data_IF_277980987496
#
_entry.id   IF_277980987496
#
_cell.length_a   1.000
_cell.length_b   1.000
_cell.length_c   1.000
_cell.angle_alpha   90.00
_cell.angle_beta   90.00
_cell.angle_gamma   90.00
#
_symmetry.space_group_name_H-M   'P 1'
#
loop_
_entity.id
_entity.type
_entity.pdbx_description
1 polymer ?
#
# COMPACT_ATOMS: atom_id res chain seq x y z
N UNK A 1 3.51 -15.34 -53.02
CA UNK A 1 4.60 -14.27 -52.09
C UNK A 1 5.36 -15.32 -51.75
N UNK A 2 6.52 -14.60 -51.30
CA UNK A 2 8.01 -15.63 -51.35
C UNK A 2 7.78 -15.77 -49.84
N UNK A 3 8.65 -16.43 -49.63
CA UNK A 3 8.55 -17.46 -48.05
C UNK A 3 9.26 -16.06 -47.30
N UNK A 4 9.97 -15.30 -47.71
CA UNK A 4 10.24 -14.00 -46.89
C UNK A 4 9.18 -13.06 -46.37
N UNK A 5 8.20 -12.99 -47.82
CA UNK A 5 7.08 -11.57 -47.82
C UNK A 5 6.09 -12.56 -46.51
N UNK A 6 6.34 -14.08 -46.34
CA UNK A 6 5.17 -14.69 -44.91
C UNK A 6 5.76 -14.46 -44.10
N UNK A 7 7.31 -14.34 -43.87
CA UNK A 7 8.28 -14.32 -42.96
C UNK A 7 8.31 -13.38 -42.01
N UNK A 8 7.83 -11.79 -43.01
CA UNK A 8 8.05 -10.70 -42.18
C UNK A 8 6.43 -10.52 -41.79
N UNK A 9 5.51 -10.69 -42.73
CA UNK A 9 4.35 -10.63 -42.22
C UNK A 9 3.79 -10.89 -40.78
N UNK A 10 4.36 -12.30 -40.40
CA UNK A 10 4.19 -13.34 -39.48
C UNK A 10 5.30 -12.38 -38.37
N UNK A 11 6.39 -11.77 -38.51
CA UNK A 11 7.24 -11.05 -37.83
C UNK A 11 6.22 -9.41 -37.08
N UNK A 12 5.62 -8.74 -38.04
CA UNK A 12 4.76 -7.41 -38.10
C UNK A 12 3.72 -7.94 -37.21
N UNK A 13 2.48 -9.13 -37.42
CA UNK A 13 1.70 -9.46 -36.74
C UNK A 13 2.12 -9.76 -35.56
N UNK A 14 2.88 -10.45 -34.80
CA UNK A 14 3.63 -10.78 -33.33
C UNK A 14 3.96 -9.56 -33.04
N UNK A 15 4.95 -9.00 -33.49
CA UNK A 15 4.90 -7.66 -32.95
C UNK A 15 3.52 -6.82 -32.34
N UNK A 16 2.56 -6.57 -33.01
CA UNK A 16 1.22 -5.74 -32.92
C UNK A 16 0.95 -6.74 -31.66
N UNK A 17 0.78 -8.07 -31.43
CA UNK A 17 -0.05 -8.83 -30.21
C UNK A 17 1.00 -8.56 -29.54
N UNK A 18 2.18 -8.07 -29.24
CA UNK A 18 3.28 -7.96 -28.16
C UNK A 18 2.40 -6.62 -27.86
N UNK A 19 2.12 -5.76 -28.29
CA UNK A 19 1.90 -4.19 -28.01
C UNK A 19 0.64 -4.60 -27.30
N UNK A 20 -0.15 -5.19 -28.18
CA UNK A 20 -1.78 -5.14 -27.59
C UNK A 20 -1.95 -5.77 -26.15
N UNK A 21 -0.89 -7.09 -26.06
CA UNK A 21 -0.92 -7.36 -24.47
C UNK A 21 -0.23 -6.56 -23.66
N UNK A 22 0.78 -6.21 -24.05
CA UNK A 22 1.20 -4.93 -23.11
C UNK A 22 0.28 -3.46 -22.86
N UNK A 23 -0.52 -3.00 -23.81
CA UNK A 23 -1.28 -1.89 -23.36
C UNK A 23 -2.56 -2.75 -22.37
N UNK A 24 -2.94 -3.50 -22.58
CA UNK A 24 -4.09 -4.34 -21.73
C UNK A 24 -3.44 -4.57 -20.23
N UNK A 25 -2.65 -4.63 -20.25
CA UNK A 25 -1.88 -5.01 -18.95
C UNK A 25 -1.78 -3.54 -18.20
N UNK A 26 -1.31 -2.56 -18.85
CA UNK A 26 -1.30 -1.40 -18.03
C UNK A 26 -2.49 -0.72 -18.00
N UNK A 27 -3.72 -1.00 -18.86
CA UNK A 27 -5.16 -0.19 -18.50
C UNK A 27 -5.68 -1.33 -17.19
N UNK A 28 -5.40 -2.47 -17.26
CA UNK A 28 -5.72 -3.20 -16.23
C UNK A 28 -5.39 -3.01 -14.90
N UNK A 29 -3.85 -2.67 -14.51
CA UNK A 29 -3.16 -2.41 -13.70
C UNK A 29 -3.86 -0.70 -13.13
N UNK A 30 -4.05 0.11 -14.16
CA UNK A 30 -4.51 1.63 -14.20
C UNK A 30 -5.85 1.50 -13.34
N UNK A 31 -6.70 0.38 -13.59
CA UNK A 31 -7.99 0.38 -13.35
C UNK A 31 -8.09 -0.35 -12.07
N UNK A 32 -7.42 -1.16 -11.94
CA UNK A 32 -7.13 -1.90 -10.17
C UNK A 32 -6.11 -1.06 -9.31
N UNK A 33 -5.69 0.49 -9.65
CA UNK A 33 -5.23 0.69 -8.64
C UNK A 33 -6.01 2.14 -8.33
N UNK A 34 -6.79 2.84 -9.56
CA UNK A 34 -7.88 3.23 -9.17
C UNK A 34 -8.77 3.01 -8.48
N UNK A 35 -9.43 1.71 -8.44
CA UNK A 35 -10.27 1.38 -7.96
C UNK A 35 -9.68 0.95 -6.58
N UNK A 36 -8.79 0.55 -5.94
CA UNK A 36 -7.88 0.77 -4.72
C UNK A 36 -7.98 2.33 -3.83
N UNK A 37 -8.14 3.40 -4.90
CA UNK A 37 -7.89 4.63 -4.38
C UNK A 37 -9.57 5.26 -3.82
N UNK A 38 -10.50 4.27 -4.62
CA UNK A 38 -11.73 4.74 -4.44
C UNK A 38 -11.98 4.07 -3.16
N UNK A 39 -12.10 2.36 -2.90
CA UNK A 39 -12.46 2.00 -2.01
C UNK A 39 -11.40 2.24 -0.65
N UNK A 40 -10.32 3.02 -0.89
CA UNK A 40 -10.03 3.03 0.23
C UNK A 40 -10.03 5.06 0.95
N UNK A 41 -10.66 5.84 -0.41
CA UNK A 41 -10.69 7.20 0.00
C UNK A 41 -12.30 6.78 0.71
N UNK A 42 -13.58 5.67 -0.22
CA UNK A 42 -14.69 6.06 0.87
C UNK A 42 -14.89 5.41 1.86
N UNK A 43 -13.59 4.38 2.42
CA UNK A 43 -13.56 3.48 3.66
C UNK A 43 -12.99 4.38 4.36
N UNK A 44 -12.40 5.15 4.23
CA UNK A 44 -11.50 6.85 5.26
C UNK A 44 -13.05 7.46 5.62
N UNK A 45 -13.97 8.18 4.15
CA UNK A 45 -14.64 8.51 4.59
C UNK A 45 -15.78 8.39 5.06
N UNK A 46 -16.19 7.21 5.02
CA UNK A 46 -17.56 6.68 6.03
C UNK A 46 -17.03 6.42 7.29
N UNK A 47 -15.35 6.02 7.60
CA UNK A 47 -14.90 5.94 9.50
C UNK A 47 -15.15 7.23 9.72
N UNK A 48 -15.48 8.16 8.73
CA UNK A 48 -15.08 9.67 9.67
C UNK A 48 -16.69 10.65 9.34
N UNK A 49 -17.80 9.78 8.60
CA UNK A 49 -18.48 10.53 8.23
C UNK A 49 -19.73 11.19 9.43
N UNK A 50 -19.29 10.83 10.65
CA UNK A 50 -19.79 11.09 12.31
C UNK A 50 -19.13 11.84 12.46
N UNK A 51 -18.34 12.61 12.43
CA UNK A 51 -16.77 13.32 13.26
C UNK A 51 -17.18 14.82 12.02
N UNK A 52 -16.46 15.57 13.03
CA UNK A 52 -16.07 16.92 12.65
C UNK A 52 -14.50 16.45 11.91
N UNK A 53 -14.49 16.01 10.90
CA UNK A 53 -13.31 15.45 10.02
C UNK A 53 -13.30 15.83 8.76
N UNK A 54 -12.47 15.74 8.15
CA UNK A 54 -12.44 15.41 6.51
C UNK A 54 -11.24 15.27 5.94
N UNK A 55 -11.33 13.86 4.70
CA UNK A 55 -10.63 13.15 4.14
C UNK A 55 -9.95 14.45 2.97
N UNK A 56 -8.73 14.43 2.67
CA UNK A 56 -8.44 14.99 1.41
C UNK A 56 -6.76 14.21 0.87
N UNK A 57 -6.98 14.24 -0.50
CA UNK A 57 -5.69 13.80 -1.48
C UNK A 57 -4.78 14.40 -0.96
N UNK A 58 -3.57 13.77 -0.80
CA UNK A 58 -1.62 14.26 -0.49
C UNK A 58 -1.20 13.79 -1.23
N UNK A 59 -0.16 14.39 -1.54
CA UNK A 59 0.95 13.77 -2.29
C UNK A 59 2.61 14.23 -1.57
N UNK A 60 2.19 14.71 -0.60
CA UNK A 60 3.25 15.03 0.51
C UNK A 60 4.22 13.94 1.11
N UNK A 61 5.45 14.03 1.24
CA UNK A 61 6.33 12.71 1.47
C UNK A 61 5.60 11.09 1.12
N UNK A 62 5.15 10.91 0.19
CA UNK A 62 4.54 9.56 -0.50
C UNK A 62 3.51 9.20 0.30
N UNK A 63 2.68 10.27 1.39
CA UNK A 63 1.31 9.78 1.62
C UNK A 63 0.05 10.25 0.26
N UNK A 64 -0.73 9.05 0.40
CA UNK A 64 -1.72 9.14 -0.37
C UNK A 64 -2.85 10.15 -0.03
N UNK A 65 -3.10 10.10 1.15
CA UNK A 65 -4.12 10.83 1.69
C UNK A 65 -3.79 11.44 3.23
N UNK A 66 -4.80 12.55 3.55
CA UNK A 66 -4.38 13.33 5.01
C UNK A 66 -6.17 12.79 5.66
N UNK A 67 -6.01 12.55 6.88
CA UNK A 67 -7.89 13.10 7.75
C UNK A 67 -7.20 14.07 8.21
N UNK A 68 -8.05 14.69 8.51
CA UNK A 68 -8.05 15.97 9.20
C UNK A 68 -8.80 16.48 10.09
N UNK A 69 -8.74 16.24 11.40
CA UNK A 69 -9.48 16.10 13.05
C UNK A 69 -9.31 18.27 13.21
N UNK A 70 -9.74 18.31 14.03
CA UNK A 70 -10.02 19.19 15.21
C UNK A 70 -8.27 19.62 16.02
N UNK A 71 -7.86 18.58 16.13
CA UNK A 71 -6.57 19.02 17.02
C UNK A 71 -5.12 18.00 16.52
N UNK A 72 -5.48 17.03 15.48
CA UNK A 72 -4.84 16.01 15.02
C UNK A 72 -5.09 15.83 13.46
N UNK A 73 -3.92 15.43 12.90
CA UNK A 73 -4.21 14.91 11.59
C UNK A 73 -3.35 13.78 10.94
N UNK A 74 -4.03 13.00 10.75
CA UNK A 74 -3.28 11.56 10.10
C UNK A 74 -2.93 11.47 9.03
N UNK A 75 -1.94 11.41 8.58
CA UNK A 75 -1.49 10.95 7.00
C UNK A 75 -1.50 9.39 6.47
N UNK A 76 -1.78 9.11 5.54
CA UNK A 76 -2.27 8.36 5.28
C UNK A 76 -1.39 7.44 4.45
N UNK A 77 -0.33 6.70 4.19
CA UNK A 77 -0.16 5.79 3.36
C UNK A 77 -0.56 4.23 2.59
N UNK A 78 -0.57 4.28 1.46
CA UNK A 78 -1.30 2.95 1.20
C UNK A 78 0.00 1.90 0.66
N UNK A 79 -0.13 0.46 1.07
CA UNK A 79 0.98 0.15 0.25
C UNK A 79 0.09 -1.67 -0.22
N UNK A 80 0.57 -1.31 -1.08
CA UNK A 80 0.11 -2.47 -2.42
C UNK A 80 0.20 -4.06 -2.29
N UNK A 81 -0.38 -4.49 -1.70
CA UNK A 81 -0.36 -6.13 -1.83
C UNK A 81 -1.21 -7.14 -2.20
N UNK A 82 -0.97 -7.55 -3.19
CA UNK A 82 -2.33 -8.31 -4.22
C UNK A 82 -2.16 -9.33 -3.76
N UNK A 83 -1.77 -10.23 -3.56
CA UNK A 83 -1.68 -11.50 -3.32
C UNK A 83 -1.35 -12.04 -2.05
N UNK A 84 -2.12 -10.84 -0.88
CA UNK A 84 -2.58 -10.87 0.42
C UNK A 84 -0.86 -11.79 0.91
N UNK A 85 0.13 -11.44 0.51
CA UNK A 85 1.64 -11.91 1.01
C UNK A 85 1.77 -12.31 2.44
N UNK A 86 2.63 -12.38 3.28
CA UNK A 86 3.17 -12.02 4.55
C UNK A 86 4.49 -10.30 4.47
N UNK A 87 3.82 -9.83 5.42
CA UNK A 87 4.53 -8.68 5.44
C UNK A 87 5.53 -8.84 6.86
N UNK A 88 7.19 -8.67 6.43
CA UNK A 88 8.16 -8.41 7.63
C UNK A 88 8.27 -7.18 7.86
N UNK A 89 8.32 -6.72 8.72
CA UNK A 89 9.05 -5.53 9.14
C UNK A 89 10.18 -5.17 9.81
N UNK A 90 11.48 -5.82 8.78
CA UNK A 90 12.59 -6.03 9.48
C UNK A 90 13.07 -4.54 10.20
N UNK A 91 13.40 -3.69 9.75
CA UNK A 91 13.75 -2.17 10.27
C UNK A 91 12.90 -1.26 9.94
N UNK A 92 12.90 0.02 10.26
CA UNK A 92 12.13 1.60 9.73
C UNK A 92 11.98 1.43 8.74
N UNK A 93 12.79 1.00 7.71
CA UNK A 93 12.83 1.54 6.35
C UNK A 93 12.91 0.42 5.41
N UNK A 94 13.42 -0.82 6.10
CA UNK A 94 13.55 -2.61 5.71
C UNK A 94 12.14 -3.20 5.56
N UNK A 95 10.87 -3.48 4.61
CA UNK A 95 9.95 -3.88 5.01
C UNK A 95 9.94 -4.74 3.49
N UNK A 96 10.05 -6.08 3.64
CA UNK A 96 9.74 -7.24 3.42
C UNK A 96 8.33 -8.42 2.82
N UNK A 97 8.34 -8.75 1.73
CA UNK A 97 6.94 -9.30 1.11
C UNK A 97 7.56 -10.78 1.07
N UNK A 98 6.91 -11.35 2.14
CA UNK A 98 7.16 -13.18 1.91
C UNK A 98 5.97 -13.85 1.14
N UNK A 99 5.46 -15.02 0.14
CA UNK A 99 5.08 -15.18 -0.42
C UNK A 99 4.70 -16.53 0.55
N UNK A 100 5.79 -17.45 1.12
CA UNK A 100 5.65 -18.35 2.18
C UNK A 100 6.58 -17.89 3.69
N UNK A 101 6.89 -18.90 4.37
CA UNK A 101 7.24 -18.61 5.98
C UNK A 101 8.67 -18.67 5.70
N UNK A 102 8.97 -19.86 4.68
CA UNK A 102 10.45 -20.41 4.17
C UNK A 102 10.91 -19.47 3.13
N UNK A 103 10.33 -18.53 2.61
CA UNK A 103 10.44 -17.61 1.56
C UNK A 103 11.94 -16.79 1.84
N UNK A 104 13.13 -16.74 1.34
CA UNK A 104 14.04 -16.64 1.52
C UNK A 104 14.74 -15.44 0.77
N UNK A 105 13.72 -14.79 -0.40
CA UNK A 105 13.21 -14.00 -1.15
C UNK A 105 13.49 -12.80 -0.76
N UNK A 106 14.45 -11.30 -1.42
CA UNK A 106 14.44 -10.54 -0.83
C UNK A 106 13.96 -9.20 -1.30
N UNK A 107 12.43 -9.81 -1.51
CA UNK A 107 11.44 -8.85 -2.22
C UNK A 107 11.30 -7.33 -1.07
N UNK A 108 11.69 -6.38 -1.34
CA UNK A 108 11.57 -5.31 -0.44
C UNK A 108 10.29 -4.54 -1.25
N UNK A 109 9.79 -4.15 0.21
CA UNK A 109 9.04 -2.50 -0.41
C UNK A 109 9.15 -1.15 -0.58
N UNK A 110 9.33 -0.77 -1.49
CA UNK A 110 10.08 0.56 -1.98
C UNK A 110 9.53 1.69 -1.11
N UNK A 111 8.24 1.98 -1.44
CA UNK A 111 7.32 3.14 -1.12
C UNK A 111 7.27 3.74 0.12
N UNK A 112 7.84 2.54 1.52
CA UNK A 112 8.06 3.49 2.58
C UNK A 112 8.54 4.31 2.86
N UNK A 113 10.23 4.46 2.56
CA UNK A 113 10.45 5.13 3.39
C UNK A 113 10.44 6.60 3.63
N UNK A 114 10.47 7.43 1.84
CA UNK A 114 9.94 8.51 2.37
C UNK A 114 9.02 9.24 3.31
N UNK A 115 7.67 8.07 3.36
CA UNK A 115 6.58 8.65 3.86
C UNK A 115 7.13 7.96 5.63
N UNK A 116 8.07 7.17 5.52
CA UNK A 116 8.27 6.95 6.88
C UNK A 116 9.68 7.82 7.93
N UNK A 117 10.18 8.21 7.47
CA UNK A 117 10.97 8.86 7.33
C UNK A 117 11.11 10.65 7.61
N UNK A 118 9.76 10.71 6.86
CA UNK A 118 8.99 12.31 6.91
C UNK A 118 9.44 13.03 8.38
N UNK A 119 9.72 13.94 8.66
CA UNK A 119 9.02 15.01 9.80
C UNK A 119 8.37 16.37 9.09
N UNK A 120 7.28 15.70 9.78
CA UNK A 120 6.12 16.92 9.65
C UNK A 120 5.92 17.16 10.49
N UNK A 121 6.02 18.82 10.75
CA UNK A 121 5.41 19.88 11.58
C UNK A 121 3.96 20.58 11.55
N UNK A 122 3.49 20.66 12.16
CA UNK A 122 2.07 21.07 11.80
C UNK A 122 1.92 21.48 13.95
N UNK A 123 0.85 22.53 13.96
CA UNK A 123 0.46 22.88 15.05
C UNK A 123 -0.68 21.96 15.77
N UNK A 124 -1.19 20.91 15.32
CA UNK A 124 -1.78 19.83 15.33
C UNK A 124 -0.89 18.55 15.34
N UNK A 125 -1.62 17.50 16.31
CA UNK A 125 -0.92 16.47 16.64
C UNK A 125 -0.80 15.83 15.37
N UNK A 126 0.37 15.45 14.74
CA UNK A 126 0.73 14.19 13.51
C UNK A 126 0.62 12.62 13.70
N UNK A 127 -0.04 12.65 12.80
CA UNK A 127 0.17 10.61 13.12
C UNK A 127 0.49 10.26 11.48
N UNK A 128 1.19 8.58 11.58
CA UNK A 128 1.32 8.01 10.82
C UNK A 128 0.77 7.01 10.20
N UNK A 129 -0.37 6.54 9.01
CA UNK A 129 -1.18 5.47 9.14
C UNK A 129 -0.85 4.41 7.55
N UNK A 130 0.01 3.62 8.01
CA UNK A 130 0.54 2.73 7.12
C UNK A 130 -0.70 1.58 6.88
N UNK A 131 -2.03 1.42 5.29
CA UNK A 131 -2.83 0.79 4.98
C UNK A 131 -2.60 -0.01 3.73
N UNK A 132 -2.13 -1.68 4.44
CA UNK A 132 -1.94 -2.74 3.75
C UNK A 132 -3.14 -2.87 3.20
N UNK A 133 -3.30 -2.74 1.75
CA UNK A 133 -4.06 -3.52 0.71
C UNK A 133 -4.35 -4.05 -0.44
N UNK A 134 -5.00 -5.52 -0.30
CA UNK A 134 -6.06 -5.59 -0.01
C UNK A 134 -6.17 -6.33 1.41
N UNK A 135 -5.01 -7.01 1.76
CA UNK A 135 -4.39 -7.78 2.75
C UNK A 135 -3.27 -7.70 3.18
N UNK A 136 -2.66 -8.84 4.25
CA UNK A 136 -1.82 -9.07 4.64
C UNK A 136 -2.21 -10.76 4.97
N UNK A 137 -1.25 -11.92 4.58
CA UNK A 137 -1.83 -12.96 5.31
C UNK A 137 -1.42 -12.96 7.41
N UNK A 138 -0.36 -12.24 7.38
CA UNK A 138 0.21 -11.81 8.88
C UNK A 138 1.15 -10.33 8.33
N UNK A 139 0.73 -9.62 9.18
CA UNK A 139 1.92 -8.95 9.78
C UNK A 139 2.87 -8.95 10.69
N UNK A 140 3.94 -8.99 10.40
CA UNK A 140 5.05 -9.35 11.72
C UNK A 140 6.08 -8.15 11.83
N UNK A 141 6.58 -7.97 12.84
CA UNK A 141 8.01 -6.80 13.05
C UNK A 141 9.04 -7.81 13.87
N UNK A 142 10.17 -7.71 13.17
CA UNK A 142 11.48 -8.11 13.86
C UNK A 142 11.56 -7.21 15.01
N UNK A 143 11.72 -8.21 16.26
CA UNK A 143 12.12 -7.37 17.48
C UNK A 143 13.78 -7.84 17.71
N UNK A 144 14.16 -9.21 17.33
CA UNK A 144 15.70 -9.30 17.41
C UNK A 144 15.99 -10.21 16.55
N UNK A 145 17.34 -10.45 16.10
CA UNK A 145 18.09 -11.14 14.87
C UNK A 145 16.78 -12.83 14.52
N UNK A 146 16.31 -13.19 15.79
CA UNK A 146 15.66 -14.26 15.73
C UNK A 146 14.31 -14.58 16.27
N UNK A 147 13.84 -13.23 16.83
CA UNK A 147 12.23 -13.34 17.08
C UNK A 147 11.49 -12.09 16.27
N UNK A 148 10.30 -12.58 16.19
CA UNK A 148 8.95 -11.59 15.50
C UNK A 148 7.76 -11.49 16.45
N UNK A 149 7.25 -10.44 16.56
CA UNK A 149 6.02 -10.05 17.45
C UNK A 149 4.87 -9.82 15.99
N UNK A 150 3.98 -9.81 16.30
CA UNK A 150 2.64 -9.56 15.88
C UNK A 150 2.31 -7.98 15.74
N UNK A 151 2.13 -7.87 14.32
CA UNK A 151 1.58 -6.68 14.32
C UNK A 151 0.62 -6.21 14.65
N UNK A 152 -0.24 -5.63 15.47
CA UNK A 152 -1.51 -5.22 15.43
C UNK A 152 -1.95 -3.15 15.70
N UNK A 153 -2.81 -2.89 14.87
CA UNK A 153 -3.31 -1.23 14.90
C UNK A 153 -2.94 -0.28 16.15
N UNK A 154 -2.81 -0.76 17.15
CA UNK A 154 -1.84 -0.20 18.29
C UNK A 154 -0.33 -0.41 18.30
N UNK A 155 -0.01 -1.38 17.35
CA UNK A 155 1.45 -1.54 17.62
C UNK A 155 2.12 -0.43 17.01
N UNK A 156 3.46 0.32 17.74
CA UNK A 156 4.49 1.59 17.28
C UNK A 156 4.94 0.49 16.62
N UNK A 157 5.12 1.26 15.09
CA UNK A 157 5.91 0.80 13.98
C UNK A 157 6.92 2.15 13.58
N UNK A 158 8.03 2.10 14.66
CA UNK A 158 8.64 3.19 14.43
C UNK A 158 8.37 4.64 13.95
N UNK A 159 7.04 4.90 14.86
CA UNK A 159 6.06 6.44 15.13
C UNK A 159 5.10 6.52 14.27
N UNK A 160 4.59 4.82 13.50
CA UNK A 160 3.66 4.97 12.80
C UNK A 160 2.66 3.83 13.18
N UNK A 161 0.90 3.48 12.84
CA UNK A 161 0.24 2.58 12.97
C UNK A 161 -0.12 1.69 11.68
N UNK A 162 0.15 0.73 11.98
CA UNK A 162 0.56 0.06 10.59
C UNK A 162 -0.96 -1.27 10.64
N UNK A 163 -1.93 -1.11 9.72
CA UNK A 163 -3.24 -1.68 9.58
C UNK A 163 -3.39 -2.32 8.49
N UNK A 164 -4.30 -3.72 8.06
CA UNK A 164 -4.81 -4.36 6.72
C UNK A 164 -5.83 -3.46 6.87
N UNK A 165 -6.63 -3.36 5.42
CA UNK A 165 -7.61 -2.87 5.21
C UNK A 165 -8.71 -3.59 5.21
N UNK A 166 -8.68 -5.11 5.63
CA UNK A 166 -9.55 -5.83 6.08
C UNK A 166 -10.03 -5.45 7.45
N UNK A 167 -9.07 -5.69 8.21
CA UNK A 167 -9.48 -5.31 9.72
C UNK A 167 -9.32 -3.60 9.64
N UNK A 168 -9.35 -2.56 9.16
CA UNK A 168 -9.79 -1.53 9.03
C UNK A 168 -11.34 -1.47 8.75
N UNK A 169 -11.84 -2.35 8.17
CA UNK A 169 -13.21 -2.41 7.72
C UNK A 169 -14.03 -2.62 8.66
N UNK A 170 -13.49 -3.38 9.45
CA UNK A 170 -14.35 -4.11 11.01
C UNK A 170 -14.09 -3.48 12.01
N UNK A 171 -12.86 -2.54 12.61
CA UNK A 171 -12.60 -1.67 13.66
C UNK A 171 -13.56 -0.59 13.82
N UNK A 172 -13.77 0.05 12.74
CA UNK A 172 -14.95 1.34 12.35
C UNK A 172 -14.50 2.42 13.40
N UNK A 173 -13.39 2.71 13.99
CA UNK A 173 -13.10 3.64 14.73
C UNK A 173 -11.22 3.38 14.33
N UNK A 174 -10.73 4.54 13.87
CA UNK A 174 -10.00 5.19 13.34
C UNK A 174 -8.87 5.80 15.02
N UNK A 175 -9.92 6.62 15.98
CA UNK A 175 -9.12 7.05 17.33
C UNK A 175 -8.42 6.38 18.30
N UNK A 176 -8.90 4.68 17.97
CA UNK A 176 -8.22 3.62 18.83
C UNK A 176 -6.70 3.66 17.81
N UNK A 177 -6.36 4.20 16.97
CA UNK A 177 -5.01 4.15 16.78
C UNK A 177 -4.30 4.93 16.74
#
# INVERSE_FOLDING_TARGET
MRTHDIILLALGLTIVIIIIVVIMIVIAHKNAMNKLHENIFKLLSDLISDQEAKVEKTSLHGFHYKIIEKNRITYVCIIYNPKCNEILINSKIKWQIKENPTDESLVFIDDIVEPIMSEISDEKEVKKLFIIYPNARQLMIATNECEYAFVYPKTDVYGASVITYNRLLYTKDIKKM
#
